data_IF_479396508502
#
_entry.id   IF_479396508502
#
_cell.length_a   1.000
_cell.length_b   1.000
_cell.length_c   1.000
_cell.angle_alpha   90.00
_cell.angle_beta   90.00
_cell.angle_gamma   90.00
#
_symmetry.space_group_name_H-M   'P 1'
#
loop_
_entity.id
_entity.type
_entity.pdbx_description
1 polymer ?
#
# COMPACT_ATOMS: atom_id res chain seq x y z
N UNK A 1 -13.10 -72.16 82.14
CA UNK A 1 -13.42 -71.11 83.16
C UNK A 1 -12.52 -70.09 82.43
N UNK A 2 -13.69 -69.49 81.17
CA UNK A 2 -14.18 -68.09 81.48
C UNK A 2 -13.43 -66.61 81.16
N UNK A 3 -13.31 -66.31 80.15
CA UNK A 3 -14.31 -64.90 79.73
C UNK A 3 -13.77 -63.83 79.62
N UNK A 4 -13.31 -63.37 78.59
CA UNK A 4 -14.31 -62.60 77.74
C UNK A 4 -14.17 -60.91 78.36
N UNK A 5 -13.51 -59.82 77.68
CA UNK A 5 -13.85 -58.65 77.46
C UNK A 5 -13.29 -57.82 76.50
N UNK A 6 -13.55 -56.87 75.69
CA UNK A 6 -13.43 -56.75 74.26
C UNK A 6 -13.69 -54.86 74.79
N UNK A 7 -13.01 -54.16 74.03
CA UNK A 7 -13.38 -52.76 73.17
C UNK A 7 -12.14 -52.01 73.54
N UNK A 8 -11.53 -51.18 73.52
CA UNK A 8 -11.93 -51.06 71.61
C UNK A 8 -10.96 -49.70 71.41
N UNK A 9 -10.49 -49.34 70.22
CA UNK A 9 -10.71 -48.49 68.97
C UNK A 9 -9.31 -48.07 68.67
N UNK A 10 -8.97 -47.66 67.03
CA UNK A 10 -7.68 -46.72 66.78
C UNK A 10 -6.64 -47.21 66.19
N UNK A 11 -6.66 -47.56 64.67
CA UNK A 11 -5.68 -47.80 63.46
C UNK A 11 -4.00 -47.47 63.49
N UNK A 12 -3.89 -48.47 62.85
CA UNK A 12 -3.01 -48.73 62.02
C UNK A 12 -1.14 -48.22 62.12
N UNK A 13 -0.01 -49.02 62.44
CA UNK A 13 1.11 -48.85 60.85
C UNK A 13 1.56 -50.23 60.89
N UNK A 14 1.45 -51.21 59.93
CA UNK A 14 2.71 -52.24 59.63
C UNK A 14 3.65 -51.72 58.49
N UNK A 15 4.84 -52.21 58.71
CA UNK A 15 5.92 -52.03 57.91
C UNK A 15 6.93 -53.52 57.23
N UNK A 16 6.89 -54.08 56.35
CA UNK A 16 7.66 -54.93 56.28
C UNK A 16 7.78 -56.03 54.52
N UNK A 17 7.75 -54.61 53.36
CA UNK A 17 7.68 -55.85 52.24
C UNK A 17 7.96 -54.78 51.27
N UNK A 18 8.96 -54.05 51.72
CA UNK A 18 9.55 -52.41 50.69
C UNK A 18 10.23 -52.50 49.28
N UNK A 19 10.96 -53.58 49.09
CA UNK A 19 12.36 -53.37 47.54
C UNK A 19 11.46 -54.41 46.64
N UNK A 20 11.00 -55.17 46.54
CA UNK A 20 10.62 -55.91 45.07
C UNK A 20 9.12 -55.36 44.47
N UNK A 21 8.83 -54.63 45.10
CA UNK A 21 7.24 -53.67 44.56
C UNK A 21 7.88 -52.36 44.13
N UNK A 22 8.91 -52.04 44.48
CA UNK A 22 9.57 -50.48 44.42
C UNK A 22 10.46 -50.41 42.63
N UNK A 23 11.02 -51.65 42.48
CA UNK A 23 11.26 -51.81 41.31
C UNK A 23 10.06 -51.58 39.95
N UNK A 24 9.10 -52.00 40.45
CA UNK A 24 8.05 -52.70 39.40
C UNK A 24 7.37 -51.35 38.83
N UNK A 25 7.04 -50.48 40.21
CA UNK A 25 6.57 -49.37 39.59
C UNK A 25 7.79 -48.33 39.33
N UNK A 26 8.52 -48.16 39.54
CA UNK A 26 9.89 -47.80 38.77
C UNK A 26 9.95 -47.69 37.17
N UNK A 27 10.28 -49.20 36.83
CA UNK A 27 9.77 -49.74 35.56
C UNK A 27 8.62 -49.22 34.83
N UNK A 28 7.42 -49.46 35.42
CA UNK A 28 5.74 -49.27 34.90
C UNK A 28 6.36 -47.61 34.95
N UNK A 29 6.12 -47.06 35.78
CA UNK A 29 6.15 -45.10 35.46
C UNK A 29 7.47 -44.66 34.60
N UNK A 30 8.68 -45.75 34.14
CA UNK A 30 9.34 -45.20 33.30
C UNK A 30 8.87 -45.02 31.64
N UNK A 31 8.03 -46.20 31.70
CA UNK A 31 7.14 -47.12 30.57
C UNK A 31 6.46 -46.11 30.01
N UNK A 32 5.58 -45.60 31.14
CA UNK A 32 4.10 -45.09 31.25
C UNK A 32 4.88 -43.70 30.89
N UNK A 33 5.57 -42.77 31.39
CA UNK A 33 6.44 -41.33 31.02
C UNK A 33 6.97 -41.24 29.64
N UNK A 34 7.62 -42.64 29.02
CA UNK A 34 8.24 -42.61 27.75
C UNK A 34 7.03 -42.55 26.39
N UNK A 35 6.21 -43.77 27.01
CA UNK A 35 4.75 -43.54 25.98
C UNK A 35 4.29 -42.17 25.83
N UNK A 36 4.06 -42.02 27.15
CA UNK A 36 3.70 -40.24 27.08
C UNK A 36 4.73 -39.17 26.37
N UNK A 37 5.54 -39.13 26.60
CA UNK A 37 6.51 -38.72 25.86
C UNK A 37 6.32 -38.56 24.58
N UNK A 38 6.40 -39.80 24.23
CA UNK A 38 6.22 -39.99 22.70
C UNK A 38 5.02 -39.39 21.93
N UNK A 39 3.79 -40.24 22.59
CA UNK A 39 2.55 -39.71 22.08
C UNK A 39 2.82 -38.06 22.30
N UNK A 40 2.87 -37.17 23.37
CA UNK A 40 3.10 -35.83 23.15
C UNK A 40 3.81 -35.33 22.13
N UNK A 41 4.76 -35.96 21.95
CA UNK A 41 5.71 -35.56 20.59
C UNK A 41 5.16 -36.00 19.33
N UNK A 42 4.47 -37.02 19.32
CA UNK A 42 3.38 -37.29 17.80
C UNK A 42 1.96 -36.25 18.31
N UNK A 43 1.51 -35.93 19.15
CA UNK A 43 0.68 -34.70 18.50
C UNK A 43 0.92 -33.56 18.84
N UNK A 44 2.24 -32.90 19.22
CA UNK A 44 2.68 -31.83 19.43
C UNK A 44 3.77 -31.70 18.53
N UNK A 45 3.67 -32.67 17.26
CA UNK A 45 4.38 -31.86 15.62
C UNK A 45 2.93 -31.29 15.21
N UNK A 46 3.35 -29.55 14.59
CA UNK A 46 2.47 -28.80 13.83
C UNK A 46 2.26 -30.23 12.77
N UNK A 47 0.93 -29.94 12.50
CA UNK A 47 0.57 -31.14 10.66
C UNK A 47 1.27 -30.74 10.15
N UNK A 48 2.03 -31.54 9.61
CA UNK A 48 3.00 -31.03 8.20
C UNK A 48 2.52 -30.51 7.17
N UNK A 49 3.17 -29.50 6.77
CA UNK A 49 2.21 -28.80 5.42
C UNK A 49 1.87 -29.55 4.35
N UNK A 50 0.86 -29.78 4.10
CA UNK A 50 0.29 -31.01 2.76
C UNK A 50 0.17 -30.33 1.42
N UNK A 51 0.74 -31.36 0.60
CA UNK A 51 0.32 -30.86 -0.74
C UNK A 51 -0.40 -29.88 -0.99
N UNK A 52 -1.62 -30.33 -0.54
CA UNK A 52 -2.92 -29.59 -0.85
C UNK A 52 -3.49 -28.01 -0.27
N UNK A 53 -1.97 -27.79 0.50
CA UNK A 53 -2.40 -26.53 1.51
C UNK A 53 -1.92 -25.46 0.17
N UNK A 54 -0.17 -25.97 -0.29
CA UNK A 54 0.38 -25.46 -1.21
C UNK A 54 -0.20 -25.54 -2.47
N UNK A 55 -0.91 -26.16 -3.31
CA UNK A 55 -1.33 -26.06 -4.22
C UNK A 55 -2.60 -24.89 -3.54
N UNK A 56 -3.87 -24.83 -2.62
CA UNK A 56 -4.17 -24.19 -2.55
C UNK A 56 -3.68 -22.16 -2.56
N UNK A 57 -2.78 -22.41 -1.61
CA UNK A 57 -2.06 -21.17 -1.52
C UNK A 57 -1.36 -20.66 -3.14
N UNK A 58 -1.23 -21.73 -3.82
CA UNK A 58 -0.45 -21.42 -5.28
C UNK A 58 -1.73 -20.52 -6.08
N UNK A 59 -3.05 -21.38 -5.75
CA UNK A 59 -4.37 -20.67 -6.96
C UNK A 59 -4.19 -19.04 -5.76
N UNK A 60 -4.19 -19.43 -4.94
CA UNK A 60 -4.84 -18.12 -4.12
C UNK A 60 -3.55 -16.58 -4.77
N UNK A 61 -2.59 -16.77 -4.51
CA UNK A 61 -1.46 -16.19 -5.65
C UNK A 61 -1.58 -16.25 -6.42
N UNK A 62 -2.16 -17.04 -7.96
CA UNK A 62 -2.59 -16.30 -9.01
C UNK A 62 -4.13 -15.63 -9.11
N UNK A 63 -4.88 -15.66 -8.29
CA UNK A 63 -6.10 -14.51 -7.89
C UNK A 63 -5.56 -13.75 -7.52
N UNK A 64 -4.81 -13.22 -6.57
CA UNK A 64 -4.54 -12.57 -6.21
C UNK A 64 -3.54 -11.02 -7.64
N UNK A 65 -2.54 -11.51 -8.05
CA UNK A 65 -2.03 -11.64 -9.04
C UNK A 65 -2.70 -10.70 -10.39
N UNK A 66 -3.90 -11.93 -10.60
CA UNK A 66 -4.52 -11.70 -11.69
C UNK A 66 -5.52 -10.24 -11.45
N UNK A 67 -6.24 -10.08 -10.02
CA UNK A 67 -7.07 -9.14 -9.36
C UNK A 67 -5.99 -7.99 -9.41
N UNK A 68 -4.70 -7.80 -9.24
CA UNK A 68 -3.87 -6.79 -8.96
C UNK A 68 -3.77 -6.13 -11.03
N UNK A 69 -3.22 -6.88 -11.71
CA UNK A 69 -3.31 -6.59 -12.79
C UNK A 69 -4.76 -6.25 -13.47
N UNK A 70 -5.99 -5.86 -13.25
CA UNK A 70 -6.70 -5.27 -13.12
C UNK A 70 -7.00 -4.31 -12.63
N UNK A 71 -6.05 -3.71 -11.24
CA UNK A 71 -6.13 -2.16 -10.66
C UNK A 71 -5.47 -1.07 -11.74
N UNK A 72 -4.34 -1.34 -12.50
CA UNK A 72 -4.08 -0.10 -12.76
C UNK A 72 -4.86 0.22 -13.97
N UNK A 73 -5.51 -0.77 -14.60
CA UNK A 73 -6.51 0.04 -15.75
C UNK A 73 -7.55 1.11 -14.98
N UNK A 74 -8.06 0.08 -14.08
CA UNK A 74 -8.88 1.34 -13.69
C UNK A 74 -8.59 2.26 -13.07
N UNK A 75 -7.79 2.83 -12.40
CA UNK A 75 -6.70 3.88 -12.05
C UNK A 75 -6.53 4.67 -12.88
N UNK A 76 -6.48 4.49 -14.17
CA UNK A 76 -6.03 4.95 -15.68
C UNK A 76 -7.04 5.47 -16.03
N UNK A 77 -8.66 4.78 -16.79
CA UNK A 77 -10.06 5.05 -16.62
C UNK A 77 -10.26 6.21 -15.37
N UNK A 78 -10.52 6.08 -14.50
CA UNK A 78 -11.05 6.85 -12.96
C UNK A 78 -9.29 8.50 -13.57
N UNK A 79 -8.38 8.30 -13.91
CA UNK A 79 -7.74 9.55 -13.95
C UNK A 79 -7.80 10.35 -15.51
N UNK A 80 -8.18 9.57 -16.33
CA UNK A 80 -8.77 10.51 -17.67
C UNK A 80 -9.74 10.81 -17.20
N UNK A 81 -10.75 10.43 -16.59
CA UNK A 81 -12.07 10.40 -16.70
C UNK A 81 -12.03 12.12 -16.07
N UNK A 82 -11.52 11.64 -14.52
CA UNK A 82 -11.23 13.17 -13.76
C UNK A 82 -10.59 14.46 -14.37
N UNK A 83 -9.56 13.90 -15.17
CA UNK A 83 -8.64 15.02 -16.23
C UNK A 83 -10.21 16.08 -16.76
N UNK A 84 -10.47 14.83 -17.61
CA UNK A 84 -11.71 15.25 -18.64
C UNK A 84 -12.87 15.97 -17.89
N UNK A 85 -13.01 15.57 -17.18
CA UNK A 85 -14.58 16.55 -16.30
C UNK A 85 -14.01 17.29 -15.71
N UNK A 86 -12.73 18.07 -15.26
CA UNK A 86 -12.24 19.01 -14.58
C UNK A 86 -11.77 20.32 -16.21
N UNK A 87 -12.50 19.78 -17.06
CA UNK A 87 -12.34 20.93 -18.16
C UNK A 87 -13.39 21.92 -18.17
N UNK A 88 -14.61 22.18 -17.51
CA UNK A 88 -15.71 22.71 -17.42
C UNK A 88 -16.11 23.14 -15.77
N UNK A 89 -17.03 24.26 -15.97
CA UNK A 89 -17.22 24.84 -14.20
C UNK A 89 -18.27 23.71 -13.63
N UNK A 90 -18.65 22.70 -13.89
CA UNK A 90 -19.11 21.61 -13.24
C UNK A 90 -18.24 20.40 -11.80
N UNK A 91 -17.84 21.79 -11.28
CA UNK A 91 -16.98 21.55 -9.40
C UNK A 91 -17.90 20.36 -8.95
N UNK A 92 -19.46 20.33 -9.30
CA UNK A 92 -20.34 19.26 -8.50
C UNK A 92 -20.16 17.91 -8.89
N UNK A 93 -20.45 17.79 -10.54
CA UNK A 93 -19.67 16.73 -11.44
C UNK A 93 -18.98 16.15 -10.84
N UNK A 94 -17.23 16.96 -11.04
CA UNK A 94 -16.28 16.89 -10.37
C UNK A 94 -15.89 16.01 -8.87
N UNK A 95 -16.67 16.63 -8.46
CA UNK A 95 -16.88 16.01 -7.12
C UNK A 95 -17.74 15.00 -7.13
N UNK A 96 -18.72 14.44 -7.37
CA UNK A 96 -19.34 13.05 -7.60
C UNK A 96 -18.59 12.31 -8.48
N UNK A 97 -17.70 12.52 -9.13
CA UNK A 97 -16.75 11.54 -10.05
C UNK A 97 -16.02 11.01 -8.81
N UNK A 98 -15.27 12.05 -8.66
CA UNK A 98 -14.24 11.73 -7.38
C UNK A 98 -14.64 10.54 -6.43
N UNK A 99 -15.80 11.58 -5.78
CA UNK A 99 -16.51 10.44 -4.42
C UNK A 99 -16.86 9.21 -5.16
N UNK A 100 -17.42 8.91 -6.13
CA UNK A 100 -17.94 7.79 -6.59
C UNK A 100 -16.61 6.61 -6.81
N UNK A 101 -15.78 7.20 -7.69
CA UNK A 101 -14.74 6.33 -8.50
C UNK A 101 -13.87 6.00 -7.54
N UNK A 102 -13.30 7.15 -6.91
CA UNK A 102 -12.38 7.14 -5.57
C UNK A 102 -12.95 6.05 -4.56
N UNK A 103 -14.40 5.96 -4.36
CA UNK A 103 -14.89 5.01 -2.98
C UNK A 103 -14.42 3.61 -3.56
N UNK A 104 -15.31 3.32 -5.05
CA UNK A 104 -14.73 1.99 -5.53
C UNK A 104 -13.24 1.37 -6.35
N UNK A 105 -12.49 2.46 -6.45
CA UNK A 105 -10.93 2.48 -6.07
C UNK A 105 -10.48 2.07 -4.83
N UNK A 106 -10.91 2.11 -3.83
CA UNK A 106 -10.54 2.60 -2.31
C UNK A 106 -10.97 0.80 -1.72
N UNK A 107 -12.31 0.53 -2.61
CA UNK A 107 -12.88 -0.54 -1.73
C UNK A 107 -12.29 -1.84 -2.73
N UNK A 108 -11.61 -1.79 -4.01
CA UNK A 108 -10.88 -2.38 -4.54
C UNK A 108 -9.70 -2.58 -3.95
N UNK A 109 -9.27 -1.30 -3.62
CA UNK A 109 -7.53 -0.94 -3.05
C UNK A 109 -7.67 -2.57 -1.43
N UNK A 110 -8.82 -2.28 -1.07
CA UNK A 110 -8.72 -3.03 0.62
C UNK A 110 -9.42 -3.71 0.31
N UNK A 111 -10.03 -4.61 -0.77
CA UNK A 111 -10.33 -5.88 -1.21
C UNK A 111 -9.59 -6.55 -1.35
N UNK A 112 -8.19 -6.50 -1.98
CA UNK A 112 -6.96 -6.62 -2.85
C UNK A 112 -5.68 -6.78 -1.55
N UNK A 113 -6.11 -5.56 -0.36
CA UNK A 113 -4.95 -6.01 0.93
C UNK A 113 -5.85 -6.94 1.61
N UNK A 114 -6.86 -6.83 1.88
CA UNK A 114 -7.18 -8.25 2.65
C UNK A 114 -7.23 -9.64 2.10
N UNK A 115 -7.22 -9.65 0.67
CA UNK A 115 -6.36 -11.40 0.54
C UNK A 115 -5.54 -11.85 0.38
N UNK A 116 -4.41 -10.25 0.71
CA UNK A 116 -2.48 -10.86 1.01
C UNK A 116 -2.92 -11.12 2.29
N UNK A 117 -3.97 -10.46 3.23
CA UNK A 117 -3.87 -11.09 5.02
C UNK A 117 -4.74 -12.10 4.65
N UNK A 118 -5.28 -12.46 4.23
CA UNK A 118 -6.14 -13.62 4.14
C UNK A 118 -4.72 -14.57 4.05
N UNK A 119 -4.03 -14.66 2.76
CA UNK A 119 -3.16 -15.59 2.56
C UNK A 119 -1.81 -15.46 3.61
N UNK A 120 -1.99 -15.04 4.24
CA UNK A 120 -0.96 -14.56 5.40
C UNK A 120 -1.24 -15.92 6.66
N UNK A 121 -2.62 -16.16 6.83
CA UNK A 121 -3.19 -17.35 7.82
C UNK A 121 -3.06 -18.56 7.02
N UNK A 122 -2.33 -18.91 5.56
CA UNK A 122 -2.27 -20.00 4.99
C UNK A 122 -1.60 -20.84 5.75
N UNK A 123 -1.51 -22.58 5.71
CA UNK A 123 -1.14 -23.50 6.67
C UNK A 123 0.17 -23.55 5.73
N UNK A 124 0.33 -23.04 4.35
CA UNK A 124 1.27 -23.37 3.22
C UNK A 124 3.06 -22.74 4.15
N UNK A 125 2.33 -21.56 4.66
CA UNK A 125 3.34 -20.69 5.50
C UNK A 125 4.10 -21.47 6.82
N UNK A 126 4.08 -22.04 6.98
CA UNK A 126 4.71 -23.05 8.23
C UNK A 126 6.12 -23.82 7.31
N UNK A 127 5.93 -23.71 6.25
CA UNK A 127 7.12 -24.08 5.01
C UNK A 127 8.24 -22.46 5.14
N UNK A 128 9.28 -22.12 5.63
CA UNK A 128 9.67 -21.09 5.60
C UNK A 128 10.22 -20.72 4.16
N UNK A 129 10.93 -21.15 3.73
CA UNK A 129 10.97 -20.59 2.20
C UNK A 129 9.93 -19.89 1.63
N UNK A 130 8.45 -20.53 1.79
CA UNK A 130 6.86 -20.23 0.75
C UNK A 130 6.75 -18.95 2.02
N UNK A 131 7.43 -18.65 3.35
CA UNK A 131 6.97 -17.61 4.49
C UNK A 131 8.01 -16.79 3.77
N UNK A 132 9.34 -17.12 3.21
CA UNK A 132 9.51 -15.43 3.17
C UNK A 132 9.66 -15.32 1.73
N UNK A 133 9.49 -16.08 1.14
CA UNK A 133 8.76 -15.52 -0.19
C UNK A 133 7.71 -14.80 -0.77
N UNK A 134 6.67 -14.91 0.53
CA UNK A 134 5.18 -14.93 0.38
C UNK A 134 5.46 -13.74 1.07
N UNK A 135 6.28 -12.87 2.08
CA UNK A 135 6.55 -11.98 2.67
C UNK A 135 7.03 -11.09 1.60
N UNK A 136 7.88 -11.52 1.10
CA UNK A 136 8.22 -10.25 -0.13
C UNK A 136 7.39 -9.94 -1.09
N UNK A 137 6.72 -11.29 -1.76
CA UNK A 137 5.54 -10.52 -2.45
C UNK A 137 4.14 -10.10 -2.10
N UNK A 138 3.71 -9.99 -0.72
CA UNK A 138 3.12 -9.44 0.13
C UNK A 138 3.50 -7.82 0.19
N UNK A 139 4.86 -7.70 0.19
CA UNK A 139 5.14 -6.25 0.35
C UNK A 139 5.49 -5.58 -0.83
N UNK A 140 5.83 -5.73 -2.16
CA UNK A 140 6.04 -5.58 -3.18
C UNK A 140 4.47 -5.87 -4.10
N UNK A 141 3.94 -6.21 -3.69
CA UNK A 141 2.10 -5.81 -4.37
C UNK A 141 1.41 -5.04 -3.34
N UNK A 142 1.57 -5.21 -2.01
CA UNK A 142 1.20 -3.78 -1.00
C UNK A 142 2.10 -2.58 -1.35
N UNK A 143 2.60 -2.54 -2.37
CA UNK A 143 3.69 -1.24 -2.57
C UNK A 143 2.96 -0.69 -4.17
N UNK A 144 2.52 -1.87 -4.85
CA UNK A 144 1.69 -1.65 -5.62
C UNK A 144 0.34 -0.74 -5.50
N UNK A 145 -0.73 -1.33 -4.53
CA UNK A 145 -1.59 -1.12 -4.15
C UNK A 145 -1.46 0.38 -3.51
N UNK A 146 -0.65 0.83 -2.43
CA UNK A 146 -0.42 1.85 -1.96
C UNK A 146 0.88 2.84 -3.16
N UNK A 147 1.11 2.42 -4.30
CA UNK A 147 1.24 3.32 -5.31
C UNK A 147 0.40 3.57 -5.96
N UNK A 148 -0.81 3.21 -6.16
CA UNK A 148 -2.00 3.46 -6.91
C UNK A 148 -3.15 4.67 -5.80
N UNK A 149 -3.25 3.54 -4.80
CA UNK A 149 -4.18 4.71 -3.75
C UNK A 149 -3.69 6.46 -3.85
N UNK A 150 -2.16 6.46 -3.74
CA UNK A 150 -1.59 7.96 -4.00
C UNK A 150 -1.73 8.38 -5.31
N UNK A 151 -1.89 7.45 -6.41
CA UNK A 151 -1.86 8.34 -7.25
C UNK A 151 -3.37 8.79 -7.63
N UNK A 152 -4.54 8.67 -6.99
CA UNK A 152 -5.65 8.86 -6.91
C UNK A 152 -5.72 10.58 -5.93
N UNK A 153 -4.78 10.35 -4.96
CA UNK A 153 -4.71 11.87 -4.30
C UNK A 153 -3.75 12.61 -5.04
N UNK A 154 -3.04 12.61 -5.78
CA UNK A 154 -2.26 12.97 -6.25
C UNK A 154 -2.62 14.12 -7.69
N UNK A 155 -3.52 13.22 -8.61
CA UNK A 155 -4.43 13.27 -9.42
C UNK A 155 -5.44 14.14 -8.87
N UNK A 156 -5.83 13.95 -8.04
CA UNK A 156 -7.14 14.80 -7.05
C UNK A 156 -6.70 16.50 -6.94
N UNK A 157 -5.43 16.04 -5.97
CA UNK A 157 -4.87 17.25 -5.69
C UNK A 157 -4.62 18.44 -6.71
N UNK A 158 -3.59 17.66 -7.85
CA UNK A 158 -2.92 18.49 -9.19
C UNK A 158 -4.25 18.96 -9.83
N UNK A 159 -5.48 19.04 -9.76
CA UNK A 159 -6.48 19.07 -10.86
C UNK A 159 -7.14 20.24 -10.00
N UNK A 160 -7.62 20.00 -8.73
CA UNK A 160 -8.36 20.71 -7.89
C UNK A 160 -7.20 22.30 -7.54
N UNK A 161 -5.77 22.05 -7.65
CA UNK A 161 -4.91 23.36 -7.65
C UNK A 161 -4.69 24.08 -8.87
N UNK A 162 -4.03 23.30 -9.47
CA UNK A 162 -3.86 23.54 -10.89
C UNK A 162 -4.89 24.20 -11.93
N UNK A 163 -5.50 23.10 -12.44
CA UNK A 163 -7.13 23.05 -13.03
C UNK A 163 -7.80 23.87 -12.28
N UNK A 164 -7.80 24.18 -11.23
CA UNK A 164 -8.75 24.99 -10.22
C UNK A 164 -8.52 26.53 -10.40
N UNK A 165 -8.95 27.08 -9.18
CA UNK A 165 -8.06 28.24 -9.20
C UNK A 165 -7.06 29.02 -9.69
N UNK A 166 -5.76 28.29 -10.54
CA UNK A 166 -4.68 28.47 -11.40
C UNK A 166 -5.54 28.79 -12.61
N UNK A 167 -6.39 27.90 -13.56
CA UNK A 167 -7.34 27.97 -14.55
C UNK A 167 -7.51 29.52 -14.92
N UNK A 168 -7.73 30.64 -14.84
CA UNK A 168 -8.05 32.37 -14.81
C UNK A 168 -6.74 32.42 -15.20
N UNK A 169 -5.81 32.41 -14.52
CA UNK A 169 -4.26 33.13 -14.82
C UNK A 169 -4.21 32.68 -16.69
N UNK A 170 -4.66 31.67 -17.17
CA UNK A 170 -4.14 31.23 -18.59
C UNK A 170 -5.20 31.30 -19.53
N UNK A 171 -6.93 31.25 -19.35
CA UNK A 171 -8.14 31.58 -20.38
C UNK A 171 -9.13 32.56 -19.77
N UNK A 172 -8.64 33.24 -18.76
CA UNK A 172 -9.81 34.23 -18.35
C UNK A 172 -9.28 35.86 -18.07
N UNK A 173 -8.44 36.04 -17.92
CA UNK A 173 -7.61 37.08 -17.63
C UNK A 173 -7.59 38.10 -18.97
N UNK A 174 -8.41 39.70 -18.82
CA UNK A 174 -7.85 40.46 -20.14
C UNK A 174 -6.88 40.84 -20.13
N UNK A 175 -5.75 41.06 -20.71
CA UNK A 175 -4.18 41.37 -20.82
C UNK A 175 -4.58 42.61 -21.65
N UNK A 176 -5.92 43.41 -21.88
CA UNK A 176 -5.47 44.94 -21.90
C UNK A 176 -6.85 45.47 -21.49
N UNK A 177 -7.34 44.87 -20.10
CA UNK A 177 -7.82 45.45 -18.85
C UNK A 177 -7.29 46.74 -18.06
N UNK A 178 -7.02 47.92 -17.65
CA UNK A 178 -6.66 48.54 -16.79
C UNK A 178 -6.54 47.92 -15.85
N UNK A 179 -7.25 47.03 -15.41
CA UNK A 179 -6.84 46.39 -13.87
C UNK A 179 -6.26 44.85 -13.80
N UNK A 180 -5.73 44.67 -15.15
CA UNK A 180 -5.14 43.25 -15.18
C UNK A 180 -3.97 43.15 -13.94
N UNK A 181 -3.45 43.66 -13.74
CA UNK A 181 -2.48 43.58 -12.45
C UNK A 181 -3.00 43.50 -11.25
N UNK A 182 -3.76 44.09 -11.08
CA UNK A 182 -4.68 43.75 -9.58
C UNK A 182 -5.74 42.29 -9.74
N UNK A 183 -6.15 42.27 -10.83
CA UNK A 183 -6.94 40.53 -11.14
C UNK A 183 -6.22 39.58 -11.11
N UNK A 184 -5.09 40.28 -11.42
CA UNK A 184 -3.83 38.88 -12.31
C UNK A 184 -3.04 38.32 -10.41
N UNK A 185 -2.96 39.12 -9.40
CA UNK A 185 -2.09 39.38 -8.34
C UNK A 185 -3.59 38.66 -7.48
N UNK A 186 -4.78 38.96 -7.62
CA UNK A 186 -5.50 38.09 -6.95
C UNK A 186 -5.93 36.72 -6.67
N UNK A 187 -6.46 36.81 -8.34
CA UNK A 187 -6.32 35.26 -8.74
C UNK A 187 -4.99 34.18 -8.51
N UNK A 188 -4.03 34.68 -9.20
CA UNK A 188 -2.53 34.35 -8.20
C UNK A 188 -2.60 33.95 -6.82
N UNK A 189 -3.06 34.43 -5.86
CA UNK A 189 -2.67 34.77 -4.50
C UNK A 189 -3.82 33.43 -4.02
N UNK A 190 -4.69 33.54 -4.62
CA UNK A 190 -6.17 32.32 -4.37
C UNK A 190 -5.49 30.86 -5.01
N UNK A 191 -4.85 30.79 -6.31
CA UNK A 191 -3.81 29.64 -6.94
C UNK A 191 -2.89 29.37 -5.82
N UNK A 192 -2.48 30.14 -5.58
CA UNK A 192 -0.94 29.99 -4.66
C UNK A 192 -1.32 29.19 -3.03
N UNK A 193 -2.04 29.90 -2.58
CA UNK A 193 -3.02 29.03 -1.75
C UNK A 193 -3.49 27.44 -1.68
N UNK A 194 -4.14 27.30 -2.98
CA UNK A 194 -4.43 25.71 -3.24
C UNK A 194 -3.67 24.81 -3.15
N UNK A 195 -2.31 25.59 -4.19
CA UNK A 195 -1.03 25.09 -4.42
C UNK A 195 -0.25 24.31 -2.95
N UNK A 196 -0.48 25.10 -2.19
CA UNK A 196 -0.29 24.99 -0.93
C UNK A 196 -0.64 24.35 -0.16
N UNK A 197 -2.13 24.34 0.30
CA UNK A 197 -2.91 23.18 0.54
C UNK A 197 -2.92 21.58 -0.02
N UNK A 198 -2.72 21.72 -1.33
CA UNK A 198 -3.10 20.23 -1.99
C UNK A 198 -1.60 19.85 -1.94
N UNK A 199 -0.29 20.54 -1.32
CA UNK A 199 1.21 19.61 -1.38
C UNK A 199 1.09 18.39 -0.10
N UNK A 200 0.23 19.37 0.71
CA UNK A 200 0.32 18.59 2.78
C UNK A 200 -0.30 16.70 2.14
N UNK A 201 -0.94 16.19 1.05
CA UNK A 201 -1.35 15.21 0.95
C UNK A 201 -0.53 14.50 -0.29
N UNK A 202 0.60 14.91 -1.01
CA UNK A 202 0.93 14.11 -2.18
C UNK A 202 2.24 13.57 -2.00
N UNK A 203 2.74 13.13 -2.90
CA UNK A 203 4.02 12.25 -2.73
C UNK A 203 5.21 13.11 -2.83
N UNK A 204 6.38 12.83 -2.91
CA UNK A 204 7.65 13.43 -3.53
C UNK A 204 7.32 14.39 -4.69
N UNK A 205 7.54 13.30 -5.47
CA UNK A 205 7.54 13.94 -7.28
C UNK A 205 6.03 15.16 -7.26
N UNK A 206 5.02 14.36 -6.80
CA UNK A 206 4.00 15.39 -7.31
C UNK A 206 4.26 16.48 -6.47
N UNK A 207 4.75 16.33 -4.91
CA UNK A 207 4.99 18.17 -4.68
C UNK A 207 6.05 18.92 -5.09
N UNK A 208 7.36 17.74 -6.25
CA UNK A 208 8.28 18.77 -6.66
C UNK A 208 7.30 19.29 -8.13
N UNK A 209 6.67 18.47 -8.20
CA UNK A 209 6.01 19.79 -9.64
C UNK A 209 4.86 20.87 -9.19
N UNK A 210 3.93 20.49 -8.03
CA UNK A 210 3.34 21.74 -7.20
C UNK A 210 4.38 22.70 -6.64
N UNK A 211 5.23 22.70 -6.10
CA UNK A 211 6.42 23.46 -5.63
C UNK A 211 7.14 24.33 -7.37
N UNK A 212 7.55 23.54 -7.90
CA UNK A 212 7.57 24.06 -9.32
C UNK A 212 7.04 25.29 -9.83
N UNK A 213 5.52 24.71 -10.06
CA UNK A 213 4.38 25.83 -10.29
C UNK A 213 4.06 26.52 -9.57
N UNK A 214 4.10 26.52 -8.04
CA UNK A 214 4.13 27.43 -7.92
C UNK A 214 5.12 28.83 -7.56
N UNK A 215 6.71 28.01 -7.91
CA UNK A 215 7.93 29.29 -7.91
C UNK A 215 7.42 30.17 -9.34
N UNK A 216 7.03 29.67 -9.90
CA UNK A 216 6.85 30.14 -11.11
C UNK A 216 5.30 31.11 -11.39
N UNK A 217 4.41 30.96 -10.51
CA UNK A 217 3.46 31.77 -10.38
C UNK A 217 3.77 32.67 -9.60
N UNK A 218 4.20 32.94 -8.35
CA UNK A 218 4.72 33.89 -7.73
C UNK A 218 5.56 34.79 -8.20
N UNK A 219 6.42 33.65 -8.72
CA UNK A 219 7.61 34.95 -9.38
C UNK A 219 6.76 36.00 -10.48
N UNK A 220 5.83 35.53 -11.28
CA UNK A 220 4.70 36.60 -11.88
C UNK A 220 3.78 37.28 -11.41
N UNK A 221 3.03 37.01 -9.98
CA UNK A 221 2.50 37.51 -9.11
C UNK A 221 3.38 38.52 -8.60
N UNK A 222 4.49 38.17 -8.16
CA UNK A 222 5.62 39.16 -7.41
C UNK A 222 5.59 40.57 -8.30
N UNK A 223 5.95 40.55 -9.96
CA UNK A 223 6.11 41.14 -10.87
C UNK A 223 4.90 41.76 -10.89
N UNK A 224 3.41 41.54 -10.92
CA UNK A 224 2.80 42.46 -11.31
C UNK A 224 1.99 43.01 -10.09
N UNK A 225 2.17 42.68 -8.67
CA UNK A 225 2.07 43.17 -7.63
C UNK A 225 3.58 44.46 -7.34
N UNK A 226 4.39 44.15 -8.00
CA UNK A 226 5.90 45.76 -8.52
C UNK A 226 4.82 46.56 -9.84
N UNK A 227 4.03 46.60 -10.44
CA UNK A 227 3.61 47.42 -11.57
C UNK A 227 2.35 47.82 -10.65
N UNK A 228 1.75 47.36 -9.90
CA UNK A 228 0.94 48.36 -8.76
C UNK A 228 1.15 49.02 -7.39
N UNK A 229 2.65 48.60 -6.96
CA UNK A 229 3.34 48.92 -6.04
C UNK A 229 3.86 50.37 -6.80
N UNK A 230 3.82 51.04 -8.27
CA UNK A 230 4.85 51.92 -8.87
C UNK A 230 4.16 53.08 -8.48
N UNK A 231 4.39 54.31 -8.15
CA UNK A 231 3.82 55.48 -7.45
C UNK A 231 4.03 56.61 -9.17
N UNK A 232 4.90 56.23 -9.68
CA UNK A 232 5.01 57.05 -11.22
C UNK A 232 4.80 56.09 -12.16
N UNK A 233 3.89 57.03 -13.32
CA UNK A 233 3.22 56.18 -14.56
C UNK A 233 4.08 55.77 -15.23
N UNK A 234 5.36 56.34 -16.33
CA UNK A 234 6.23 56.31 -16.29
C UNK A 234 6.82 54.95 -16.16
N UNK A 235 7.17 54.48 -14.74
CA UNK A 235 7.85 53.39 -13.80
C UNK A 235 6.74 52.49 -14.24
N UNK A 236 5.59 52.59 -14.09
CA UNK A 236 4.56 51.47 -14.08
C UNK A 236 4.22 51.01 -15.09
N UNK A 237 4.17 51.92 -16.18
CA UNK A 237 4.79 51.90 -17.43
C UNK A 237 5.44 50.30 -18.01
N UNK A 238 6.51 51.02 -17.35
CA UNK A 238 8.09 49.58 -17.65
C UNK A 238 8.24 48.80 -16.90
N UNK A 239 7.35 48.00 -15.60
CA UNK A 239 7.25 47.03 -14.96
C UNK A 239 5.69 47.23 -15.51
N UNK A 240 4.96 47.02 -16.40
CA UNK A 240 4.05 46.42 -17.26
C UNK A 240 4.26 45.94 -17.96
N UNK A 241 5.54 46.26 -18.72
CA UNK A 241 6.08 46.03 -19.84
C UNK A 241 6.88 44.64 -19.40
N UNK A 242 7.62 44.70 -18.70
CA UNK A 242 8.50 43.59 -17.97
C UNK A 242 7.80 42.42 -17.07
N UNK A 243 6.83 42.97 -16.74
CA UNK A 243 6.18 41.70 -16.13
C UNK A 243 5.26 40.85 -17.49
N UNK A 244 4.32 41.80 -18.78
CA UNK A 244 4.14 40.89 -20.22
C UNK A 244 5.26 40.08 -20.74
N UNK A 245 6.60 40.83 -20.54
CA UNK A 245 7.54 40.08 -21.36
C UNK A 245 7.98 38.70 -20.35
N UNK A 246 7.42 38.43 -19.43
CA UNK A 246 7.82 37.65 -18.43
C UNK A 246 7.10 36.37 -18.43
N UNK A 247 5.62 37.30 -19.06
CA UNK A 247 4.75 35.83 -19.36
C UNK A 247 4.91 34.80 -20.69
N UNK A 248 5.70 35.32 -21.31
CA UNK A 248 6.31 34.89 -22.86
C UNK A 248 7.27 33.67 -21.93
N UNK A 249 7.68 33.57 -21.50
CA UNK A 249 8.78 32.89 -20.79
C UNK A 249 8.27 31.85 -19.99
N UNK A 250 7.03 31.96 -19.52
CA UNK A 250 6.46 30.85 -18.53
C UNK A 250 6.02 29.49 -18.83
N UNK A 251 6.10 29.17 -19.71
CA UNK A 251 6.01 27.89 -20.43
C UNK A 251 6.86 26.93 -20.61
N UNK A 252 8.43 27.47 -20.86
CA UNK A 252 9.76 26.47 -20.18
C UNK A 252 9.57 25.77 -18.91
N UNK A 253 9.92 26.76 -18.36
CA UNK A 253 9.72 26.14 -16.75
C UNK A 253 8.61 25.15 -16.51
N UNK A 254 7.17 25.61 -16.71
CA UNK A 254 6.15 25.17 -16.51
C UNK A 254 6.33 23.24 -17.59
N UNK A 255 6.72 23.84 -18.67
CA UNK A 255 6.74 22.25 -19.68
C UNK A 255 8.09 21.47 -18.85
N UNK A 256 8.99 22.17 -18.41
CA UNK A 256 10.36 21.40 -17.92
C UNK A 256 9.72 20.83 -16.73
N UNK A 257 8.86 21.20 -15.78
CA UNK A 257 7.94 20.62 -14.70
C UNK A 257 7.63 19.28 -14.78
N UNK A 258 6.42 19.19 -15.67
CA UNK A 258 5.42 18.78 -16.44
C UNK A 258 6.63 17.13 -17.05
N UNK A 259 7.33 17.71 -18.04
CA UNK A 259 8.11 16.52 -18.24
C UNK A 259 8.93 15.77 -17.25
N UNK A 260 9.75 16.53 -16.43
CA UNK A 260 10.10 15.63 -15.21
C UNK A 260 9.28 14.96 -14.13
N UNK A 261 8.09 15.43 -14.17
CA UNK A 261 6.87 14.65 -13.37
C UNK A 261 7.09 13.67 -13.85
N UNK A 262 6.47 13.80 -15.13
CA UNK A 262 5.32 12.72 -15.91
C UNK A 262 6.89 11.58 -15.85
N UNK A 263 8.12 11.51 -16.44
CA UNK A 263 9.54 11.05 -16.22
C UNK A 263 9.26 10.10 -14.72
N UNK A 264 9.69 10.94 -13.80
CA UNK A 264 9.69 10.15 -12.22
C UNK A 264 8.32 8.97 -11.90
N UNK A 265 7.37 9.86 -12.35
CA UNK A 265 6.28 8.79 -12.46
C UNK A 265 5.76 7.65 -13.26
N UNK A 266 6.45 8.10 -14.42
CA UNK A 266 6.83 6.68 -14.97
C UNK A 266 7.85 5.25 -14.61
N UNK A 267 9.15 6.16 -14.12
CA UNK A 267 10.07 5.45 -13.63
C UNK A 267 9.77 4.21 -12.08
N UNK A 268 8.54 5.07 -11.56
CA UNK A 268 8.10 4.82 -10.26
C UNK A 268 7.21 3.60 -10.59
N UNK A 269 6.11 3.90 -11.32
CA UNK A 269 5.25 3.28 -12.15
C UNK A 269 5.86 1.66 -12.31
N UNK A 270 6.85 1.72 -13.23
CA UNK A 270 7.74 0.62 -14.44
C UNK A 270 8.57 0.04 -13.00
N UNK A 271 8.92 0.68 -11.85
CA UNK A 271 9.86 -0.58 -10.81
C UNK A 271 8.78 -0.66 -10.23
N UNK A 272 7.81 -0.42 -9.16
CA UNK A 272 6.53 -0.78 -8.61
C UNK A 272 5.89 -1.92 -8.99
N UNK A 273 5.86 -2.38 -10.84
CA UNK A 273 5.24 -3.34 -10.92
C UNK A 273 6.52 -4.29 -11.45
N UNK A 274 7.75 -4.10 -11.70
CA UNK A 274 8.68 -4.73 -11.64
C UNK A 274 8.83 -5.92 -11.22
N UNK A 275 9.03 -4.85 -9.51
CA UNK A 275 9.49 -5.79 -8.65
C UNK A 275 8.36 -6.49 -7.81
N UNK A 276 6.80 -6.08 -8.60
CA UNK A 276 6.13 -7.04 -7.79
C UNK A 276 5.91 -7.78 -8.35
N UNK A 277 6.23 -8.01 -10.03
CA UNK A 277 5.77 -9.07 -11.30
C UNK A 277 7.60 -10.00 -11.03
N UNK A 278 8.27 -9.57 -10.35
CA UNK A 278 9.83 -10.56 -9.83
C UNK A 278 9.28 -10.98 -8.47
N UNK A 279 8.78 -10.50 -7.74
CA UNK A 279 8.01 -11.21 -6.35
C UNK A 279 7.52 -12.39 -6.68
N UNK A 280 6.62 -12.17 -7.38
CA UNK A 280 5.25 -13.45 -8.04
C UNK A 280 6.29 -14.15 -8.62
N UNK A 281 7.09 -14.10 -9.57
CA UNK A 281 7.94 -15.47 -10.16
C UNK A 281 8.17 -15.77 -9.22
N UNK A 282 9.03 -15.84 -8.16
CA UNK A 282 10.05 -15.65 -7.16
C UNK A 282 9.10 -17.08 -6.34
N UNK A 283 8.13 -16.35 -5.55
CA UNK A 283 6.84 -17.40 -4.70
C UNK A 283 6.41 -18.18 -6.15
N UNK A 284 6.02 -18.59 -6.85
CA UNK A 284 5.82 -19.24 -7.91
C UNK A 284 6.86 -20.49 -8.15
N UNK A 285 8.27 -20.09 -8.02
CA UNK A 285 9.19 -20.80 -8.26
C UNK A 285 9.13 -21.66 -6.83
N UNK A 286 9.20 -20.97 -6.07
CA UNK A 286 9.44 -21.69 -4.27
C UNK A 286 8.25 -22.96 -4.27
N UNK A 287 6.71 -22.49 -4.77
CA UNK A 287 5.71 -23.56 -4.39
C UNK A 287 5.90 -24.33 -5.41
N UNK A 288 6.43 -24.17 -6.82
CA UNK A 288 6.33 -25.44 -7.81
C UNK A 288 7.61 -26.09 -7.60
N UNK A 289 8.69 -25.88 -6.90
CA UNK A 289 9.77 -26.55 -6.06
C UNK A 289 9.48 -27.20 -4.70
N UNK A 290 8.36 -26.60 -4.39
CA UNK A 290 8.10 -27.81 -3.08
C UNK A 290 6.75 -29.22 -3.33
N UNK A 291 5.76 -28.53 -4.38
CA UNK A 291 5.29 -29.19 -4.78
C UNK A 291 6.06 -30.71 -5.66
N UNK A 292 7.18 -30.00 -6.54
CA UNK A 292 8.25 -31.14 -7.12
C UNK A 292 8.26 -32.27 -5.99
N UNK A 293 9.37 -31.74 -4.29
CA UNK A 293 9.23 -32.27 -3.82
C UNK A 293 8.35 -33.22 -3.18
N UNK A 294 6.73 -32.99 -2.81
CA UNK A 294 5.49 -33.92 -2.43
C UNK A 294 6.16 -34.84 -3.38
N UNK A 295 5.75 -34.90 -4.79
CA UNK A 295 5.48 -35.78 -5.90
C UNK A 295 6.83 -36.76 -5.60
N UNK A 296 8.08 -36.54 -5.88
CA UNK A 296 9.19 -37.33 -5.11
C UNK A 296 8.69 -38.29 -4.55
N UNK A 297 8.18 -38.02 -3.26
CA UNK A 297 8.47 -38.16 -1.89
C UNK A 297 6.94 -39.62 -2.25
N UNK A 298 6.34 -39.17 -2.80
CA UNK A 298 5.47 -40.22 -3.15
C UNK A 298 5.33 -41.11 -4.71
N UNK A 299 6.38 -40.91 -4.90
CA UNK A 299 7.37 -41.99 -6.13
C UNK A 299 7.58 -43.17 -5.53
N UNK A 300 8.84 -42.88 -4.06
CA UNK A 300 9.56 -44.10 -3.97
C UNK A 300 8.65 -44.85 -2.95
N UNK A 301 7.30 -44.92 -3.21
CA UNK A 301 6.57 -45.98 -2.02
C UNK A 301 6.21 -46.95 -2.65
N UNK A 302 6.43 -47.09 -4.02
CA UNK A 302 5.92 -48.12 -4.92
C UNK A 302 6.60 -49.41 -5.85
N UNK A 303 8.13 -49.20 -4.86
CA UNK A 303 9.14 -50.41 -4.96
C UNK A 303 8.95 -51.08 -3.88
N UNK A 304 7.73 -51.50 -3.14
CA UNK A 304 8.64 -52.65 -1.92
C UNK A 304 7.59 -53.52 -1.89
#
# INVERSE_FOLDING_TARGET
MSDSQALGDGTEQARGKGRRNVIIVVVVALVAAALGIGAWWYFSRPADVQRADVVRFDKERSIVDNSMNLYDPLVQEFTARYTNVSKGDALEEQDAVLKREADLLQRESAANMAKLDRMAESPALQDPAVSDAFGKFKEKYGAVVAYNDQRIINTASITRSVGGPCGPLHTELNLQSENYSAEYVKVADACLKAIAEAKDGTDAETNKLLTAVEGVIKGQRDKQQEVLDADEDLVRIAKRTLAAAAMLGINEPLNKARTEYEAAVKEKSTKVVADANAANQELEKVLKSRLEQFEAASGDGDQS
#
